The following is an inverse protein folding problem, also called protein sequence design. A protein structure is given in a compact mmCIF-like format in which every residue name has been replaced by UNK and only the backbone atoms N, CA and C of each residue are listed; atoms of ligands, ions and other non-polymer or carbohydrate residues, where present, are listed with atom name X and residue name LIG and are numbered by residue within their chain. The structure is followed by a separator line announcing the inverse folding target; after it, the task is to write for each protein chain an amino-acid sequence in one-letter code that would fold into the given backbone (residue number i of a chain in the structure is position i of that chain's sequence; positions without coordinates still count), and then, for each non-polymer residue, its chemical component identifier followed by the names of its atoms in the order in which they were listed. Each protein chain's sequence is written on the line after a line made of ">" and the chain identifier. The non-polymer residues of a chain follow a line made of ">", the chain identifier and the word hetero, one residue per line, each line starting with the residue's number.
data_IF_488288821241
#
_entry.id   IF_488288821241
#
_cell.length_a   1.000
_cell.length_b   1.000
_cell.length_c   1.000
_cell.angle_alpha   90.00
_cell.angle_beta   90.00
_cell.angle_gamma   90.00
#
_symmetry.space_group_name_H-M   'P 1'
#
loop_
_entity.id
_entity.type
_entity.pdbx_description
1 polymer ?
#
# COMPACT_ATOMS: atom_id res chain seq x y z
N UNK A 1 8.41 2.19 -23.84
CA UNK A 1 9.52 2.83 -22.58
C UNK A 1 8.60 1.94 -21.14
N UNK A 2 9.27 1.53 -20.41
CA UNK A 2 8.77 0.82 -19.11
C UNK A 2 8.07 1.03 -18.62
N UNK A 3 6.15 1.79 -18.09
CA UNK A 3 5.62 2.01 -17.40
C UNK A 3 5.68 2.13 -15.87
N UNK A 4 7.13 1.36 -15.10
CA UNK A 4 7.20 1.22 -14.02
C UNK A 4 7.06 2.26 -13.37
N UNK A 5 6.17 3.02 -11.98
CA UNK A 5 6.02 4.43 -11.34
C UNK A 5 7.47 4.07 -10.09
N UNK A 6 7.44 5.86 -10.00
CA UNK A 6 8.68 5.81 -9.45
C UNK A 6 9.15 4.84 -8.17
N UNK A 7 10.59 4.51 -8.00
CA UNK A 7 10.23 3.67 -6.21
C UNK A 7 11.12 4.80 -5.40
N UNK A 8 10.24 5.14 -4.68
CA UNK A 8 10.99 5.85 -3.15
C UNK A 8 12.00 5.00 -2.54
N UNK A 9 12.93 5.08 -2.11
CA UNK A 9 14.25 4.63 -1.26
C UNK A 9 13.90 5.42 0.60
N UNK A 10 14.20 4.52 1.49
CA UNK A 10 14.82 5.10 3.03
C UNK A 10 15.24 6.49 2.83
N UNK A 11 16.33 6.13 1.63
CA UNK A 11 17.69 7.76 1.40
C UNK A 11 16.49 9.05 1.26
N UNK A 12 15.51 8.64 -0.12
CA UNK A 12 14.53 9.53 -0.32
C UNK A 12 13.70 10.00 1.08
N UNK A 13 13.55 9.27 1.95
CA UNK A 13 12.54 9.57 3.29
C UNK A 13 13.57 10.47 3.70
N UNK A 14 14.89 9.94 4.11
CA UNK A 14 15.50 10.69 4.99
C UNK A 14 16.34 12.05 4.28
N UNK A 15 16.43 12.41 3.33
CA UNK A 15 16.26 13.80 2.53
C UNK A 15 14.96 14.57 2.94
N UNK A 16 13.90 13.94 2.94
CA UNK A 16 12.64 14.99 3.12
C UNK A 16 12.78 14.99 4.96
N UNK A 17 12.84 14.19 5.58
CA UNK A 17 12.83 14.87 7.06
C UNK A 17 14.36 15.82 7.46
N UNK A 18 15.27 15.83 6.61
CA UNK A 18 16.39 16.71 6.90
C UNK A 18 16.34 18.30 6.68
N UNK A 19 15.13 18.35 5.38
CA UNK A 19 14.74 19.58 4.71
C UNK A 19 13.62 19.84 5.70
N UNK A 20 12.82 19.05 6.17
CA UNK A 20 11.90 19.49 7.26
C UNK A 20 12.02 19.89 8.36
N UNK A 21 13.52 19.33 8.63
CA UNK A 21 14.16 20.00 9.92
C UNK A 21 15.39 20.69 9.94
N UNK A 22 15.51 21.40 8.74
CA UNK A 22 16.31 22.49 8.06
C UNK A 22 17.70 21.65 8.97
N UNK A 23 18.16 20.35 8.84
CA UNK A 23 19.37 19.49 9.16
C UNK A 23 20.13 18.89 8.07
N UNK A 24 21.45 18.50 8.11
CA UNK A 24 22.02 17.81 6.81
C UNK A 24 21.88 16.47 6.74
N UNK A 25 21.82 15.96 5.23
CA UNK A 25 21.21 14.45 5.29
C UNK A 25 21.81 13.55 6.41
N UNK A 26 23.43 13.65 6.47
CA UNK A 26 24.14 12.83 7.49
C UNK A 26 23.79 12.58 9.00
N UNK A 27 22.91 13.66 9.52
CA UNK A 27 22.30 13.70 10.42
C UNK A 27 21.28 13.06 10.87
N UNK A 28 20.06 13.87 10.12
CA UNK A 28 18.77 12.99 9.49
C UNK A 28 18.76 10.85 9.17
N UNK A 29 19.86 10.62 8.37
CA UNK A 29 19.49 9.23 7.76
C UNK A 29 19.80 8.64 8.98
N UNK A 30 20.40 8.60 9.77
CA UNK A 30 20.52 7.72 11.38
C UNK A 30 19.26 7.57 11.89
N UNK A 31 18.52 9.43 11.72
CA UNK A 31 17.12 8.98 13.01
C UNK A 31 16.12 7.99 12.11
N UNK A 32 16.34 8.45 10.80
CA UNK A 32 14.77 8.01 9.86
C UNK A 32 15.48 6.07 10.00
N UNK A 33 16.37 5.66 9.88
CA UNK A 33 16.88 4.60 10.05
C UNK A 33 16.58 3.71 11.72
N UNK A 34 16.63 4.52 12.32
CA UNK A 34 16.09 4.06 13.46
C UNK A 34 14.73 3.60 13.67
N UNK A 35 14.51 4.87 13.35
CA UNK A 35 12.46 4.49 13.65
C UNK A 35 12.21 3.37 12.72
N UNK A 36 12.71 3.76 11.39
CA UNK A 36 12.23 1.93 10.57
C UNK A 36 12.51 0.88 10.86
N UNK A 37 13.74 1.04 11.51
CA UNK A 37 14.29 -0.62 12.19
C UNK A 37 12.98 -1.14 13.86
N UNK A 38 13.22 0.31 14.72
CA UNK A 38 12.19 0.63 15.13
C UNK A 38 10.60 -0.31 15.53
N UNK A 39 10.15 0.39 14.27
CA UNK A 39 9.25 -0.42 13.96
C UNK A 39 8.64 -1.38 13.33
N UNK A 40 9.96 -1.92 12.50
CA UNK A 40 10.41 -3.59 12.48
C UNK A 40 10.62 -4.26 13.55
N UNK A 41 10.85 -4.26 14.24
CA UNK A 41 11.77 -5.12 15.51
C UNK A 41 9.90 -5.06 16.52
N UNK A 42 9.25 -3.86 16.51
CA UNK A 42 8.09 -3.69 17.77
C UNK A 42 6.92 -4.79 16.76
N UNK A 43 6.97 -4.94 15.23
CA UNK A 43 6.55 -5.82 14.99
C UNK A 43 6.60 -7.38 14.51
N UNK A 44 7.96 -7.96 14.88
CA UNK A 44 8.62 -8.81 14.84
C UNK A 44 8.15 -9.49 16.36
N UNK A 45 8.38 -8.80 17.28
CA UNK A 45 8.18 -8.99 18.25
C UNK A 45 6.77 -9.14 18.75
N UNK A 46 5.91 -8.87 18.52
CA UNK A 46 4.34 -8.91 18.17
C UNK A 46 4.01 -10.39 18.95
N UNK A 47 3.42 -10.73 20.34
CA UNK A 47 2.65 -12.08 20.58
C UNK A 47 1.38 -11.85 20.59
N UNK A 48 0.35 -12.48 20.04
CA UNK A 48 0.65 -12.61 18.85
C UNK A 48 0.17 -11.68 17.99
N UNK A 49 -0.29 -10.65 18.22
CA UNK A 49 -0.63 -9.26 17.59
C UNK A 49 -0.01 -8.10 18.14
N UNK A 50 -0.02 -6.92 17.71
CA UNK A 50 0.16 -5.69 17.69
C UNK A 50 -0.57 -4.61 17.33
N UNK A 51 -0.94 -3.58 17.82
CA UNK A 51 -1.17 -2.53 16.81
C UNK A 51 -0.43 -0.85 17.34
N UNK A 52 0.23 -0.19 16.11
CA UNK A 52 1.07 0.36 16.31
C UNK A 52 0.47 1.37 15.83
N UNK A 53 0.31 2.73 16.25
CA UNK A 53 -0.76 3.87 15.63
C UNK A 53 0.25 4.93 15.52
N UNK A 54 0.76 5.41 14.67
CA UNK A 54 1.30 6.73 14.13
C UNK A 54 0.33 8.03 13.88
N UNK A 55 -0.13 8.50 14.98
CA UNK A 55 -1.35 9.72 14.76
C UNK A 55 -0.62 10.76 13.35
N UNK A 56 -2.09 11.26 12.98
CA UNK A 56 -2.00 11.39 11.73
C UNK A 56 -1.10 10.99 10.31
N UNK A 57 -0.58 10.04 10.53
CA UNK A 57 0.19 8.86 9.38
C UNK A 57 -0.58 7.60 9.49
N UNK A 58 -0.72 6.89 10.43
CA UNK A 58 -1.70 5.67 10.19
C UNK A 58 -1.38 4.54 11.21
N UNK A 59 -1.90 3.54 11.38
CA UNK A 59 -2.18 2.24 11.85
C UNK A 59 -1.26 0.78 11.52
N UNK A 60 -0.66 1.10 11.95
CA UNK A 60 0.19 -0.96 11.48
C UNK A 60 -0.43 -1.42 12.80
N UNK A 61 -0.67 -2.59 11.86
CA UNK A 61 -1.54 -4.10 12.79
C UNK A 61 -0.23 -4.98 12.68
N UNK A 62 -0.01 -6.22 13.21
CA UNK A 62 0.51 -7.71 12.99
C UNK A 62 -0.90 -8.57 13.67
N UNK A 63 -1.60 -9.01 12.80
CA UNK A 63 -2.88 -10.17 13.14
C UNK A 63 -2.89 -11.12 12.29
N UNK A 64 -3.51 -12.32 13.44
CA UNK A 64 -3.40 -14.12 13.04
C UNK A 64 -4.31 -13.65 11.55
N UNK A 65 -3.58 -14.59 11.20
CA UNK A 65 -4.91 -14.89 9.88
C UNK A 65 -5.46 -16.42 10.51
N UNK A 66 -6.74 -16.42 9.45
CA UNK A 66 -7.35 -17.90 9.73
C UNK A 66 -6.85 -18.69 8.46
N UNK A 67 -6.55 -19.99 8.68
CA UNK A 67 -6.42 -21.15 7.80
C UNK A 67 -6.94 -21.16 6.62
N UNK A 68 -6.40 -20.70 5.43
CA UNK A 68 -7.32 -21.02 4.52
C UNK A 68 -7.02 -22.42 3.28
N UNK A 69 -8.25 -23.14 3.32
CA UNK A 69 -8.07 -24.34 2.68
C UNK A 69 -7.62 -24.24 0.89
N UNK A 70 -7.08 -23.45 0.75
CA UNK A 70 -6.84 -23.37 -0.67
C UNK A 70 -5.85 -22.77 -2.03
N UNK A 71 -4.20 -23.56 -0.88
CA UNK A 71 -3.62 -24.07 -1.94
C UNK A 71 -3.65 -25.37 -2.50
N UNK A 72 -3.93 -25.14 -3.71
CA UNK A 72 -4.27 -26.76 -4.57
C UNK A 72 -2.64 -26.93 -5.26
N UNK A 73 -1.92 -28.22 -4.54
CA UNK A 73 -0.59 -28.51 -5.41
C UNK A 73 -0.56 -28.58 -7.31
N UNK A 74 0.13 -27.22 -7.74
CA UNK A 74 -0.48 -27.58 -9.27
C UNK A 74 -0.01 -28.83 -9.57
N UNK A 75 0.92 -29.35 -9.30
CA UNK A 75 1.12 -30.67 -9.86
C UNK A 75 0.40 -31.64 -9.73
N UNK A 76 -0.26 -31.94 -8.06
CA UNK A 76 -0.75 -33.21 -7.98
C UNK A 76 -2.61 -32.52 -8.18
N UNK A 77 -2.88 -31.76 -8.00
CA UNK A 77 -4.12 -30.64 -7.90
C UNK A 77 -4.74 -31.43 -6.45
N UNK A 78 -4.28 -31.57 -5.32
CA UNK A 78 -4.79 -31.92 -3.69
C UNK A 78 -4.91 -30.66 -3.53
N UNK A 79 -5.26 -30.60 -2.15
CA UNK A 79 -5.66 -29.53 -1.34
C UNK A 79 -4.87 -29.77 -0.03
N UNK A 80 -3.65 -28.62 0.06
CA UNK A 80 -2.85 -28.09 0.93
C UNK A 80 -3.10 -27.18 1.99
N UNK A 81 -3.30 -27.86 3.20
CA UNK A 81 -3.77 -26.91 4.03
C UNK A 81 -2.84 -25.70 4.84
N UNK A 82 -3.11 -24.36 4.61
CA UNK A 82 -1.94 -23.50 4.56
C UNK A 82 -1.93 -23.09 6.35
N UNK A 83 -1.28 -23.40 7.30
CA UNK A 83 -1.57 -23.26 8.53
C UNK A 83 -1.58 -21.66 9.03
N UNK A 84 -2.26 -21.40 9.63
CA UNK A 84 -2.62 -20.08 10.25
C UNK A 84 -1.13 -19.28 10.85
N UNK A 85 -0.92 -18.21 10.20
CA UNK A 85 -0.09 -17.38 10.41
C UNK A 85 -0.35 -15.94 10.96
N UNK A 86 0.88 -14.96 11.52
CA UNK A 86 0.77 -13.72 11.58
C UNK A 86 0.72 -12.73 10.18
N UNK A 87 0.06 -11.75 10.16
CA UNK A 87 0.19 -11.01 8.75
C UNK A 87 0.19 -9.52 9.33
N UNK A 88 0.84 -9.13 8.52
CA UNK A 88 1.11 -6.93 9.06
C UNK A 88 0.05 -6.58 8.05
N UNK A 89 -0.65 -5.35 8.45
CA UNK A 89 -1.46 -4.88 7.96
C UNK A 89 -1.38 -3.24 8.09
N UNK A 90 -1.25 -2.43 6.90
CA UNK A 90 -1.31 -0.78 7.11
C UNK A 90 -2.78 -0.11 6.79
N UNK A 91 -3.04 0.54 8.04
CA UNK A 91 -4.02 1.47 7.62
C UNK A 91 -3.91 3.09 7.73
N UNK A 92 -4.04 3.58 6.51
CA UNK A 92 -3.35 5.14 6.25
C UNK A 92 -4.44 5.64 6.99
N UNK A 93 -3.90 7.15 7.62
CA UNK A 93 -4.87 7.78 8.46
C UNK A 93 -6.07 8.63 7.65
N UNK A 94 -7.22 9.15 8.16
CA UNK A 94 -8.23 9.29 7.14
C UNK A 94 -8.03 10.97 6.60
N UNK A 95 -6.78 11.78 6.84
CA UNK A 95 -6.33 12.65 5.90
C UNK A 95 -5.91 11.77 4.47
N UNK A 96 -5.09 11.13 4.58
CA UNK A 96 -4.25 10.64 4.26
C UNK A 96 -5.34 9.69 2.61
N UNK A 97 -6.57 8.84 3.05
CA UNK A 97 -7.22 8.28 2.16
C UNK A 97 -8.28 9.12 1.78
N UNK A 98 -8.64 10.31 2.37
CA UNK A 98 -9.13 11.37 1.21
C UNK A 98 -8.78 12.27 0.34
N UNK A 99 -7.25 12.75 0.59
CA UNK A 99 -6.66 12.98 -0.62
C UNK A 99 -6.25 12.19 -1.88
N UNK A 100 -5.63 10.82 -0.78
CA UNK A 100 -5.81 10.00 -2.16
C UNK A 100 -6.67 9.31 -3.07
N UNK A 101 -8.09 9.47 -2.53
CA UNK A 101 -9.39 8.68 -2.66
C UNK A 101 -10.14 9.59 -4.13
N UNK A 102 -9.37 10.70 -3.86
CA UNK A 102 -10.30 11.96 -5.34
C UNK A 102 -10.39 10.82 -6.02
N UNK A 103 -11.67 11.12 -6.99
CA UNK A 103 -11.40 10.80 -8.16
C UNK A 103 -9.79 11.32 -9.33
N UNK A 104 -9.58 10.19 -9.89
CA UNK A 104 -8.34 10.85 -11.12
C UNK A 104 -9.18 11.67 -12.36
N UNK A 105 -10.44 11.83 -12.63
CA UNK A 105 -11.15 13.29 -13.15
C UNK A 105 -10.93 14.23 -12.71
N UNK A 106 -10.92 14.43 -11.05
CA UNK A 106 -10.50 15.76 -10.56
C UNK A 106 -9.27 16.38 -10.61
N UNK A 107 -8.76 15.57 -10.47
CA UNK A 107 -6.93 15.41 -10.49
C UNK A 107 -6.84 15.68 -11.91
N UNK A 108 -7.68 16.16 -13.29
CA UNK A 108 -6.97 15.68 -14.10
C UNK A 108 -6.05 14.65 -14.68
N UNK A 109 -5.66 13.46 -14.20
CA UNK A 109 -5.37 12.18 -14.52
C UNK A 109 -5.75 11.25 -15.50
N UNK A 110 -5.52 10.39 -15.95
CA UNK A 110 -5.90 9.82 -17.51
C UNK A 110 -6.73 8.76 -16.52
N UNK A 111 -7.88 8.35 -16.83
CA UNK A 111 -8.54 7.54 -16.57
C UNK A 111 -9.00 5.86 -17.03
N UNK A 112 -8.28 5.11 -16.01
CA UNK A 112 -8.02 3.85 -17.14
C UNK A 112 -9.48 2.89 -17.42
N UNK A 113 -9.25 2.32 -18.30
CA UNK A 113 -10.33 1.65 -18.77
C UNK A 113 -11.22 0.36 -17.72
N UNK A 114 -12.43 0.56 -18.10
CA UNK A 114 -12.98 -0.31 -17.28
C UNK A 114 -13.40 0.97 -15.60
N UNK A 115 -13.11 2.01 -15.41
CA UNK A 115 -13.61 2.60 -14.67
C UNK A 115 -14.78 3.48 -14.92
N UNK A 116 -15.89 3.14 -14.19
CA UNK A 116 -16.97 4.22 -13.81
C UNK A 116 -17.14 5.58 -14.89
N UNK A 117 -16.06 6.10 -14.81
CA UNK A 117 -16.12 7.34 -15.08
C UNK A 117 -15.13 7.49 -16.65
N UNK A 118 -14.62 6.41 -16.84
CA UNK A 118 -13.89 5.98 -18.36
C UNK A 118 -14.73 6.75 -19.23
N UNK A 119 -14.05 7.76 -20.36
CA UNK A 119 -15.05 8.41 -21.00
C UNK A 119 -14.91 8.21 -21.99
N UNK A 120 -15.09 7.00 -22.31
CA UNK A 120 -15.01 5.72 -23.45
C UNK A 120 -16.01 6.30 -24.75
N UNK A 121 -15.49 5.91 -25.80
CA UNK A 121 -15.91 6.46 -27.21
C UNK A 121 -17.62 6.60 -27.20
N UNK A 122 -18.68 7.20 -27.40
CA UNK A 122 -19.78 6.51 -27.66
C UNK A 122 -19.96 5.96 -28.43
N UNK A 123 -20.46 4.63 -27.62
CA UNK A 123 -20.97 3.51 -28.53
C UNK A 123 -21.95 3.72 -29.35
N UNK A 124 -21.84 4.30 -30.42
CA UNK A 124 -22.99 4.57 -31.56
C UNK A 124 -23.74 2.85 -31.46
N UNK A 125 -25.11 2.70 -30.66
CA UNK A 125 -25.90 2.24 -30.87
C UNK A 125 -26.36 2.81 -32.40
N UNK A 126 -25.73 2.17 -33.44
CA UNK A 126 -26.67 2.31 -34.45
C UNK A 126 -27.78 0.80 -34.70
N UNK A 127 -28.93 1.28 -34.42
CA UNK A 127 -30.24 1.26 -34.29
C UNK A 127 -30.80 0.86 -35.77
N UNK A 128 -30.16 -0.11 -36.09
CA UNK A 128 -30.73 -0.18 -37.40
C UNK A 128 -30.93 -1.70 -38.14
N UNK A 129 -32.07 -2.25 -37.76
CA UNK A 129 -33.26 -2.34 -39.07
C UNK A 129 -32.62 -2.70 -40.19
N UNK A 130 -32.40 -3.54 -40.60
CA UNK A 130 -33.49 -4.64 -41.29
C UNK A 130 -32.66 -6.09 -41.86
#
# INVERSE_FOLDING_TARGET
>A
MSDKPVTLTKKDVARRVAELMNEPIYKSEPWVSAVVTALGELMIEADPEVRIELRDFGVFEVKKTKAKPKARNPKTNETVFIPSRRKTHFKPSKRLKEVLQKPLKELNYDIPEGSADYPGEPVLHTNGVS
#
